data_IF_257534870984
#
_entry.id   IF_257534870984
#
_cell.length_a   1.000
_cell.length_b   1.000
_cell.length_c   1.000
_cell.angle_alpha   90.00
_cell.angle_beta   90.00
_cell.angle_gamma   90.00
#
_symmetry.space_group_name_H-M   'P 1'
#
loop_
_entity.id
_entity.type
_entity.pdbx_description
1 polymer ?
#
# COMPACT_ATOMS: atom_id res chain seq x y z
N UNK A 1 17.19 11.50 19.98
CA UNK A 1 17.15 13.36 20.61
C UNK A 1 16.76 14.16 19.30
N UNK A 2 15.84 14.65 19.52
CA UNK A 2 15.29 15.90 18.61
C UNK A 2 16.31 17.06 18.75
N UNK A 3 16.71 16.93 17.16
CA UNK A 3 17.78 18.16 16.95
C UNK A 3 16.75 19.55 16.37
N UNK A 4 16.55 20.93 17.35
CA UNK A 4 15.92 22.12 17.01
C UNK A 4 14.48 21.62 17.04
N UNK A 5 14.18 22.53 18.74
CA UNK A 5 12.84 22.85 18.72
C UNK A 5 12.02 23.55 18.54
N UNK A 6 11.97 23.11 16.72
CA UNK A 6 11.13 24.10 16.00
C UNK A 6 9.53 23.25 16.31
N UNK A 7 8.58 23.84 16.61
CA UNK A 7 7.22 23.25 16.76
C UNK A 7 6.85 22.91 15.29
N UNK A 8 7.49 21.79 14.11
CA UNK A 8 6.56 21.62 13.15
C UNK A 8 5.22 22.16 13.30
N UNK A 9 4.63 23.09 12.45
CA UNK A 9 3.27 23.58 12.41
C UNK A 9 2.14 22.76 11.79
N UNK A 10 2.69 21.43 11.61
CA UNK A 10 1.84 20.20 11.14
C UNK A 10 0.72 20.02 11.74
N UNK A 11 -0.60 20.24 11.27
CA UNK A 11 -1.89 19.62 11.74
C UNK A 11 -2.50 18.73 11.47
N UNK A 12 -2.17 17.43 12.31
CA UNK A 12 -2.84 16.03 12.57
C UNK A 12 -3.95 15.88 11.41
N UNK A 13 -3.88 15.21 10.51
CA UNK A 13 -5.21 14.98 9.44
C UNK A 13 -5.88 13.98 10.82
N UNK A 14 -7.73 14.57 10.73
CA UNK A 14 -8.65 13.74 11.69
C UNK A 14 -8.71 12.45 11.59
N UNK A 15 -8.80 11.53 12.85
CA UNK A 15 -9.46 10.58 12.40
C UNK A 15 -10.22 9.42 11.38
N UNK A 16 -11.21 10.47 11.44
CA UNK A 16 -12.22 9.84 10.01
C UNK A 16 -11.40 9.99 8.63
N UNK A 17 -10.83 11.50 8.04
CA UNK A 17 -10.04 11.18 7.32
C UNK A 17 -8.79 10.30 7.13
N UNK A 18 -8.00 10.05 8.07
CA UNK A 18 -6.73 9.02 8.27
C UNK A 18 -7.62 7.62 7.87
N UNK A 19 -8.43 7.38 8.73
CA UNK A 19 -9.38 5.83 7.88
C UNK A 19 -10.39 5.90 7.05
N UNK A 20 -10.45 7.11 5.88
CA UNK A 20 -11.43 6.92 5.05
C UNK A 20 -9.52 6.94 3.41
N UNK A 21 -8.72 7.50 3.90
CA UNK A 21 -7.87 7.41 3.17
C UNK A 21 -6.64 5.65 3.20
N UNK A 22 -6.92 5.22 4.31
CA UNK A 22 -6.49 3.75 4.78
C UNK A 22 -7.38 2.68 4.00
N UNK A 23 -9.05 3.15 3.96
CA UNK A 23 -9.85 2.52 3.37
C UNK A 23 -9.63 2.27 1.96
N UNK A 24 -9.23 3.74 1.42
CA UNK A 24 -8.73 3.85 0.08
C UNK A 24 -8.20 2.58 -1.04
N UNK A 25 -6.63 3.15 0.54
CA UNK A 25 -5.58 2.29 -0.34
C UNK A 25 -5.99 0.68 0.13
N UNK A 26 -6.56 0.26 0.82
CA UNK A 26 -6.81 -0.97 1.27
C UNK A 26 -7.88 -1.58 0.04
N UNK A 27 -9.04 -0.95 -0.52
CA UNK A 27 -9.72 -1.12 -1.59
C UNK A 27 -8.92 -1.44 -2.50
N UNK A 28 -7.70 -0.36 -3.27
CA UNK A 28 -7.00 -0.40 -4.01
C UNK A 28 -6.51 -1.82 -4.11
N UNK A 29 -5.64 -1.94 -2.68
CA UNK A 29 -4.83 -3.48 -3.22
C UNK A 29 -5.49 -4.57 -2.96
N UNK A 30 -6.86 -4.60 -2.79
CA UNK A 30 -7.56 -5.68 -2.67
C UNK A 30 -8.27 -5.95 -4.28
N UNK A 31 -8.05 -5.04 -4.91
CA UNK A 31 -8.81 -5.04 -6.28
C UNK A 31 -7.75 -5.75 -7.36
N UNK A 32 -6.29 -5.02 -7.28
CA UNK A 32 -5.12 -5.35 -7.36
C UNK A 32 -4.95 -6.95 -7.47
N UNK A 33 -4.86 -7.35 -5.84
CA UNK A 33 -4.96 -8.90 -5.44
C UNK A 33 -5.77 -9.41 -6.25
N UNK A 34 -6.72 -9.44 -6.53
CA UNK A 34 -8.00 -10.20 -6.85
C UNK A 34 -7.90 -10.04 -8.35
N UNK A 35 -7.54 -9.39 -8.91
CA UNK A 35 -7.10 -8.91 -10.50
C UNK A 35 -5.86 -10.10 -10.65
N UNK A 36 -4.96 -10.38 -9.65
CA UNK A 36 -3.52 -11.40 -10.09
C UNK A 36 -4.28 -12.55 -9.59
N UNK A 37 -4.88 -13.01 -9.22
CA UNK A 37 -5.61 -14.29 -8.61
C UNK A 37 -6.18 -14.62 -10.00
N UNK A 38 -7.05 -13.64 -10.11
CA UNK A 38 -8.19 -14.19 -11.79
C UNK A 38 -7.07 -14.50 -12.73
N UNK A 39 -6.07 -13.64 -12.86
CA UNK A 39 -4.99 -13.73 -13.80
C UNK A 39 -4.38 -15.22 -13.66
N UNK A 40 -3.68 -15.15 -12.08
CA UNK A 40 -3.12 -16.69 -12.25
C UNK A 40 -4.39 -18.18 -12.98
N UNK A 41 -5.73 -17.90 -11.99
CA UNK A 41 -6.36 -18.19 -12.49
C UNK A 41 -7.11 -18.92 -13.80
N UNK A 42 -6.76 -17.70 -14.64
CA UNK A 42 -6.53 -17.89 -16.35
C UNK A 42 -5.78 -18.54 -16.88
N UNK A 43 -4.61 -18.49 -16.29
CA UNK A 43 -3.52 -18.91 -16.94
C UNK A 43 -3.67 -20.67 -16.47
N UNK A 44 -3.71 -21.13 -15.40
CA UNK A 44 -3.66 -22.05 -15.42
C UNK A 44 -4.97 -23.12 -15.63
N UNK A 45 -6.43 -22.29 -16.36
CA UNK A 45 -7.21 -22.58 -17.40
C UNK A 45 -6.77 -22.82 -18.81
N UNK A 46 -5.97 -22.06 -19.08
CA UNK A 46 -5.09 -22.20 -20.51
C UNK A 46 -4.01 -23.50 -20.42
N UNK A 47 -3.73 -23.83 -19.15
CA UNK A 47 -2.73 -24.83 -19.26
C UNK A 47 -1.29 -24.69 -19.52
N UNK A 48 -0.98 -23.34 -19.16
CA UNK A 48 -0.21 -22.78 -19.37
C UNK A 48 0.80 -22.90 -17.67
N UNK A 49 -0.09 -23.02 -16.97
CA UNK A 49 0.53 -23.08 -15.32
C UNK A 49 0.40 -24.70 -14.91
N UNK A 50 1.21 -25.56 -14.21
CA UNK A 50 0.50 -26.50 -13.36
C UNK A 50 0.13 -26.48 -11.99
N UNK A 51 -0.13 -27.42 -11.52
CA UNK A 51 -0.72 -27.15 -10.11
C UNK A 51 0.29 -26.64 -9.08
N UNK A 52 1.08 -26.72 -9.40
CA UNK A 52 2.70 -26.51 -8.20
C UNK A 52 2.91 -24.83 -8.53
N UNK A 53 2.50 -24.60 -9.61
CA UNK A 53 2.77 -22.90 -10.24
C UNK A 53 1.77 -21.98 -10.11
N UNK A 54 0.59 -22.88 -9.92
CA UNK A 54 -0.25 -22.22 -9.76
C UNK A 54 -0.95 -21.94 -8.46
N UNK A 55 -0.03 -22.84 -7.61
CA UNK A 55 -0.83 -22.47 -6.73
C UNK A 55 0.13 -21.48 -5.42
N UNK A 56 1.56 -21.59 -6.17
CA UNK A 56 2.81 -20.36 -5.88
C UNK A 56 2.37 -18.97 -6.27
N UNK A 57 1.55 -19.34 -7.62
CA UNK A 57 1.77 -17.77 -7.90
C UNK A 57 0.54 -17.22 -7.00
N UNK A 58 -0.47 -17.83 -6.44
CA UNK A 58 -1.62 -17.71 -5.50
C UNK A 58 -1.57 -17.57 -4.46
N UNK A 59 -0.61 -17.61 -3.81
CA UNK A 59 0.31 -17.15 -2.66
C UNK A 59 0.91 -15.77 -3.21
N UNK A 60 1.79 -15.26 -3.76
CA UNK A 60 2.74 -14.82 -4.32
C UNK A 60 1.38 -13.64 -4.67
N UNK A 61 0.55 -13.76 -5.21
CA UNK A 61 -0.66 -12.78 -5.76
C UNK A 61 -1.01 -11.72 -4.13
N UNK A 62 -0.94 -13.01 -3.35
CA UNK A 62 -2.30 -12.15 -2.26
C UNK A 62 -0.73 -11.54 -1.39
N UNK A 63 0.11 -12.23 -1.29
CA UNK A 63 1.56 -11.55 -0.58
C UNK A 63 1.55 -10.32 -1.29
N UNK A 64 1.85 -10.22 -3.01
CA UNK A 64 2.06 -8.85 -3.33
C UNK A 64 0.85 -8.13 -2.86
N UNK A 65 -0.13 -8.24 -2.79
CA UNK A 65 -1.63 -7.21 -2.68
C UNK A 65 -1.66 -6.69 -1.32
N UNK A 66 -1.31 -7.64 -0.15
CA UNK A 66 -1.22 -7.36 1.10
C UNK A 66 -0.20 -6.54 2.07
N UNK A 67 1.03 -6.62 1.29
CA UNK A 67 2.54 -6.67 2.21
C UNK A 67 3.33 -5.66 1.36
N UNK A 68 3.40 -6.29 -0.12
CA UNK A 68 4.95 -5.89 -0.86
C UNK A 68 4.19 -4.49 -1.27
N UNK A 69 2.97 -4.50 -2.47
CA UNK A 69 2.16 -2.81 -2.89
C UNK A 69 1.79 -2.00 -1.60
N UNK A 70 1.11 -2.49 -0.89
CA UNK A 70 0.99 -1.02 0.50
C UNK A 70 2.63 -0.42 0.93
N UNK A 71 3.48 -1.63 1.01
CA UNK A 71 4.68 -1.23 1.27
C UNK A 71 5.56 -0.04 0.34
N UNK A 72 5.50 -0.68 -1.19
CA UNK A 72 6.43 0.18 -2.55
C UNK A 72 5.61 1.16 -3.01
N UNK A 73 4.01 1.09 -2.47
CA UNK A 73 3.35 2.39 -2.82
C UNK A 73 3.54 3.86 -1.49
N UNK A 74 3.64 3.43 -0.24
CA UNK A 74 3.72 4.22 0.68
C UNK A 74 5.70 4.62 0.70
N UNK A 75 6.72 3.81 0.19
CA UNK A 75 7.84 4.27 0.37
C UNK A 75 8.28 4.96 -1.14
N UNK A 76 7.16 4.48 -2.23
CA UNK A 76 7.98 5.34 -3.54
C UNK A 76 6.89 6.96 -3.54
N UNK A 77 5.77 6.61 -2.75
CA UNK A 77 5.12 8.14 -2.81
C UNK A 77 5.47 8.81 -1.79
N UNK A 78 6.62 8.56 -0.90
CA UNK A 78 7.06 9.73 0.79
C UNK A 78 5.63 9.59 1.06
N UNK A 79 4.81 9.01 1.25
CA UNK A 79 4.11 8.72 2.59
C UNK A 79 2.34 9.61 1.81
N UNK A 80 2.94 9.57 0.26
CA UNK A 80 1.36 10.13 -0.51
C UNK A 80 0.88 8.85 -1.67
N UNK A 81 0.01 7.87 -0.85
CA UNK A 81 -0.33 7.13 -1.22
C UNK A 81 -2.20 7.66 -1.75
N UNK A 82 -2.62 7.04 -2.78
CA UNK A 82 -3.66 7.19 -3.73
C UNK A 82 -5.10 7.57 -2.73
N UNK A 83 -5.27 6.65 -1.28
CA UNK A 83 -5.89 7.76 -0.46
C UNK A 83 -5.62 8.55 -0.18
N UNK A 84 -4.62 8.81 0.15
CA UNK A 84 -3.69 9.80 0.63
C UNK A 84 -4.01 11.58 -0.09
N UNK A 85 -3.96 10.87 -1.05
CA UNK A 85 -4.24 12.24 -2.16
C UNK A 85 -5.94 12.36 -2.00
N UNK A 86 -6.64 11.36 -1.94
CA UNK A 86 -8.12 11.70 -2.22
C UNK A 86 -8.30 12.35 -0.70
N UNK A 87 -8.22 11.92 0.40
CA UNK A 87 -8.42 13.25 1.63
C UNK A 87 -7.44 14.40 1.65
N UNK A 88 -6.74 14.24 0.83
CA UNK A 88 -5.55 15.43 1.11
C UNK A 88 -4.44 15.72 2.37
N UNK A 89 -4.03 14.21 2.51
CA UNK A 89 -3.03 13.82 3.66
C UNK A 89 -1.72 13.67 3.19
N UNK A 90 -0.83 13.35 3.89
CA UNK A 90 0.46 12.71 3.67
C UNK A 90 0.74 12.09 5.45
N UNK A 91 1.59 11.23 5.02
CA UNK A 91 1.87 10.22 6.13
C UNK A 91 3.63 11.05 6.24
N UNK A 92 3.99 11.41 7.38
CA UNK A 92 5.47 11.91 7.27
C UNK A 92 5.96 11.40 8.87
N UNK A 93 7.42 11.37 8.79
CA UNK A 93 7.97 11.10 10.58
C UNK A 93 7.79 12.30 11.43
N UNK A 94 7.96 11.84 12.74
CA UNK A 94 8.09 12.93 13.75
C UNK A 94 8.81 13.70 13.51
N UNK A 95 9.47 13.79 12.84
CA UNK A 95 10.66 15.40 12.33
C UNK A 95 9.92 15.68 11.26
N UNK A 96 8.97 15.19 10.86
CA UNK A 96 8.23 15.76 9.39
C UNK A 96 8.98 15.43 7.92
N UNK A 97 9.66 14.99 7.95
CA UNK A 97 10.71 13.48 7.06
C UNK A 97 9.91 13.11 6.48
N UNK A 98 10.36 12.84 5.18
CA UNK A 98 9.44 11.68 4.70
C UNK A 98 10.10 10.07 4.60
N UNK A 99 9.11 9.43 4.58
CA UNK A 99 8.75 7.82 4.56
C UNK A 99 10.13 7.30 3.89
N UNK A 100 10.53 6.43 4.67
CA UNK A 100 11.74 5.91 3.92
C UNK A 100 12.21 4.20 4.74
N UNK A 101 12.92 3.50 3.81
CA UNK A 101 13.56 2.20 4.48
C UNK A 101 14.77 2.37 5.01
N UNK A 102 14.64 2.73 6.37
CA UNK A 102 15.91 3.29 6.96
C UNK A 102 15.89 2.65 8.57
#
# INVERSE_FOLDING_TARGET
>A
MVGEAVALDVRPAGFVLRAAGAAIDVIASLVVGLLLVLLVGRLAGAGLLDDASSAACAIAAVVLAIVVMPVVVEVASRGRSLGRWAVGARIVRADGGGIGLR
#
